data_IF_062916487260
#
_entry.id   IF_062916487260
#
_cell.length_a   1.000
_cell.length_b   1.000
_cell.length_c   1.000
_cell.angle_alpha   90.00
_cell.angle_beta   90.00
_cell.angle_gamma   90.00
#
_symmetry.space_group_name_H-M   'P 1'
#
loop_
_entity.id
_entity.type
_entity.pdbx_description
1 polymer ?
#
# COMPACT_ATOMS: atom_id res chain seq x y z
N UNK A 1 -7.28 -16.90 -20.68
CA UNK A 1 -7.51 -16.01 -20.03
C UNK A 1 -7.54 -14.78 -20.83
N UNK A 2 -8.53 -13.63 -20.79
CA UNK A 2 -8.48 -12.72 -21.53
C UNK A 2 -8.08 -11.73 -20.69
N UNK A 3 -7.19 -10.56 -20.88
CA UNK A 3 -7.14 -9.24 -20.75
C UNK A 3 -8.22 -8.35 -19.72
N UNK A 4 -9.84 -8.66 -20.35
CA UNK A 4 -10.68 -8.58 -20.17
C UNK A 4 -11.77 -7.86 -19.13
N UNK A 5 -11.09 -9.48 -18.09
CA UNK A 5 -11.47 -9.41 -16.72
C UNK A 5 -10.99 -9.02 -15.29
N UNK A 6 -10.18 -8.25 -15.67
CA UNK A 6 -8.96 -7.67 -14.40
C UNK A 6 -8.54 -6.55 -14.93
N UNK A 7 -8.01 -5.08 -13.74
CA UNK A 7 -7.49 -3.90 -13.70
C UNK A 7 -5.99 -4.27 -13.06
N UNK A 8 -5.43 -2.60 -13.24
CA UNK A 8 -4.47 -2.67 -11.57
C UNK A 8 -4.76 -1.44 -11.18
N UNK A 9 -4.38 -1.26 -10.03
CA UNK A 9 -3.57 0.12 -9.44
C UNK A 9 -2.15 0.52 -9.71
N UNK A 10 -2.23 1.57 -10.09
CA UNK A 10 -0.75 2.29 -9.94
C UNK A 10 -0.68 3.36 -9.10
N UNK A 11 0.39 3.50 -8.16
CA UNK A 11 0.21 4.95 -7.40
C UNK A 11 2.24 5.10 -6.84
N UNK A 12 1.58 6.11 -6.30
CA UNK A 12 2.88 6.83 -5.94
C UNK A 12 3.02 6.86 -4.32
N UNK A 13 4.50 6.76 -3.83
CA UNK A 13 4.77 6.97 -2.65
C UNK A 13 5.94 8.64 -2.20
N UNK A 14 5.77 9.53 -1.85
CA UNK A 14 6.45 11.01 -1.54
C UNK A 14 7.08 10.07 0.00
N UNK A 15 8.48 9.39 -0.30
CA UNK A 15 8.64 8.77 0.74
C UNK A 15 9.42 9.82 1.36
N UNK A 16 10.12 10.60 0.67
CA UNK A 16 10.34 11.87 1.58
C UNK A 16 9.83 12.55 2.37
N UNK A 17 8.62 13.06 1.64
CA UNK A 17 7.78 14.14 2.47
C UNK A 17 6.90 13.09 4.08
N UNK A 18 7.42 11.88 3.79
CA UNK A 18 6.46 10.69 4.83
C UNK A 18 7.47 10.84 5.70
N UNK A 19 8.89 10.60 5.29
CA UNK A 19 10.00 10.44 6.40
C UNK A 19 10.10 11.33 7.56
N UNK A 20 9.62 12.60 7.14
CA UNK A 20 9.86 13.83 7.51
C UNK A 20 8.37 14.04 8.61
N UNK A 21 7.45 14.09 8.02
CA UNK A 21 6.39 13.96 9.00
C UNK A 21 6.60 12.74 9.89
N UNK A 22 6.77 11.64 10.15
CA UNK A 22 7.03 10.33 10.96
C UNK A 22 8.63 10.56 12.03
N UNK A 23 9.74 11.80 11.37
CA UNK A 23 10.11 11.97 12.25
C UNK A 23 10.10 13.29 13.29
N UNK A 24 9.40 13.94 12.72
CA UNK A 24 8.32 15.10 13.61
C UNK A 24 7.08 14.58 14.98
N UNK A 25 6.61 13.25 14.93
CA UNK A 25 6.37 12.41 15.63
C UNK A 25 6.68 11.10 16.22
N UNK A 26 7.16 10.78 17.67
CA UNK A 26 7.94 10.32 18.05
C UNK A 26 6.15 9.15 18.20
N UNK A 27 5.12 9.38 18.07
CA UNK A 27 4.24 8.51 18.20
C UNK A 27 3.84 7.28 16.95
N UNK A 28 4.47 8.13 16.27
CA UNK A 28 4.81 7.05 14.37
C UNK A 28 6.03 6.45 14.35
N UNK A 29 5.53 4.90 14.21
CA UNK A 29 6.79 3.99 14.56
C UNK A 29 8.09 4.09 13.57
N UNK A 30 8.95 4.42 13.82
CA UNK A 30 10.21 4.27 12.73
C UNK A 30 10.06 3.45 11.69
N UNK A 31 10.38 3.57 10.32
CA UNK A 31 10.67 3.21 9.35
C UNK A 31 11.83 2.15 9.18
N UNK A 32 11.60 0.89 9.17
CA UNK A 32 12.64 -0.21 8.88
C UNK A 32 13.90 0.62 7.81
N UNK A 33 15.38 0.29 8.47
CA UNK A 33 16.63 0.87 8.42
C UNK A 33 16.93 -0.27 6.68
N UNK A 34 17.28 0.53 5.72
CA UNK A 34 17.22 0.24 4.08
C UNK A 34 15.58 -0.86 3.74
N UNK A 35 14.26 -0.09 4.00
CA UNK A 35 13.11 -0.65 3.97
C UNK A 35 12.35 0.59 3.45
N UNK A 36 12.42 0.69 1.98
CA UNK A 36 11.86 1.64 1.53
C UNK A 36 10.05 1.50 1.87
N UNK A 37 9.50 0.40 2.11
CA UNK A 37 7.97 -0.08 2.56
C UNK A 37 7.27 -0.51 1.57
N UNK A 38 6.44 -0.76 1.36
CA UNK A 38 5.32 -2.09 0.78
C UNK A 38 3.69 -1.58 1.15
N UNK A 39 2.70 -1.33 -0.19
CA UNK A 39 1.99 -0.90 -0.50
C UNK A 39 0.71 -2.35 -0.12
N UNK A 40 -0.30 -2.38 0.76
CA UNK A 40 -1.36 -3.08 1.60
C UNK A 40 -1.84 -3.30 0.96
N UNK A 41 -2.81 -3.93 -0.19
CA UNK A 41 -3.78 -4.37 -0.82
C UNK A 41 -5.28 -5.03 0.09
N UNK A 42 -6.08 -4.38 0.16
CA UNK A 42 -7.18 -4.95 0.96
C UNK A 42 -8.19 -5.25 -0.29
N UNK A 43 -9.70 -6.08 -0.36
CA UNK A 43 -10.62 -6.46 -0.96
C UNK A 43 -11.55 -5.45 -0.26
N UNK A 44 -12.40 -4.85 -0.64
CA UNK A 44 -13.40 -3.87 0.24
C UNK A 44 -13.32 -2.37 -0.02
N UNK A 45 -13.83 -1.57 0.41
CA UNK A 45 -13.98 -0.14 0.69
C UNK A 45 -13.50 -0.02 1.99
N UNK A 46 -13.09 0.90 2.96
CA UNK A 46 -12.89 1.53 3.99
C UNK A 46 -12.37 0.33 4.97
N UNK A 47 -11.32 -0.68 4.72
CA UNK A 47 -11.14 -1.87 5.40
C UNK A 47 -10.06 -1.08 6.41
N UNK A 48 -9.98 -1.26 7.33
CA UNK A 48 -9.19 -1.11 8.83
C UNK A 48 -7.34 -1.95 8.29
N UNK A 49 -6.45 -1.27 7.99
CA UNK A 49 -5.46 -2.14 7.63
C UNK A 49 -4.64 -2.70 8.59
N UNK A 50 -4.01 -3.96 7.99
CA UNK A 50 -3.32 -4.94 9.04
C UNK A 50 -2.15 -5.59 8.08
N UNK A 51 -1.51 -5.46 8.58
CA UNK A 51 0.06 -6.95 8.25
C UNK A 51 -0.79 -8.12 7.03
N UNK A 52 0.35 -8.63 6.68
CA UNK A 52 0.50 -9.55 6.13
C UNK A 52 0.17 -11.01 6.89
N UNK A 53 -0.37 -11.84 7.28
CA UNK A 53 -0.34 -12.74 8.40
C UNK A 53 -0.64 -14.19 7.90
N UNK A 54 -0.35 -15.23 7.44
CA UNK A 54 -0.64 -16.62 6.73
C UNK A 54 -1.33 -17.09 7.81
N UNK A 55 -1.76 -17.03 9.19
CA UNK A 55 -2.18 -17.64 9.75
C UNK A 55 -3.35 -17.10 9.89
N UNK A 56 -3.66 -15.28 10.19
CA UNK A 56 -5.05 -14.90 10.40
C UNK A 56 -6.31 -15.59 9.78
N UNK A 57 -7.34 -15.52 10.57
CA UNK A 57 -8.81 -16.12 9.81
C UNK A 57 -9.14 -14.53 9.96
N UNK A 58 -10.21 -14.47 9.10
CA UNK A 58 -10.66 -12.46 8.63
C UNK A 58 -9.78 -11.85 7.60
N UNK A 59 -9.69 -10.62 7.89
CA UNK A 59 -9.02 -9.47 7.08
C UNK A 59 -7.63 -9.92 6.73
N UNK A 60 -6.79 -9.70 5.64
CA UNK A 60 -5.89 -9.63 5.42
C UNK A 60 -5.50 -9.10 4.04
N UNK A 61 -4.65 -8.84 3.79
CA UNK A 61 -4.29 -8.19 2.37
C UNK A 61 -3.94 -9.45 1.35
N UNK A 62 -4.88 -8.59 0.28
CA UNK A 62 -4.87 -10.02 -0.78
C UNK A 62 -3.43 -10.10 -1.61
N UNK A 63 -2.43 -8.60 -1.74
CA UNK A 63 -1.47 -9.19 -1.89
C UNK A 63 -0.51 -7.30 -1.18
N UNK A 64 0.56 -7.70 -0.99
CA UNK A 64 1.59 -6.39 -0.46
C UNK A 64 2.81 -6.53 -1.90
N UNK A 65 2.58 -4.90 -1.82
CA UNK A 65 3.52 -4.42 -2.96
C UNK A 65 5.01 -3.69 -2.73
N UNK A 66 6.15 -4.11 -2.54
CA UNK A 66 7.23 -3.16 -2.72
C UNK A 66 7.07 -1.94 -3.47
N UNK A 67 7.28 -0.93 -2.89
CA UNK A 67 7.68 0.31 -3.30
C UNK A 67 8.77 0.48 -4.68
N UNK A 68 9.25 1.24 -5.01
CA UNK A 68 10.30 1.55 -5.84
C UNK A 68 10.73 2.67 -6.22
N UNK A 69 11.97 2.96 -6.37
CA UNK A 69 12.19 4.19 -6.45
C UNK A 69 12.04 4.31 -8.10
N UNK A 70 11.41 5.51 -8.52
CA UNK A 70 10.83 5.29 -10.31
C UNK A 70 11.92 5.96 -11.11
N UNK A 71 12.33 7.46 -10.51
CA UNK A 71 13.24 7.78 -11.29
C UNK A 71 14.18 9.17 -10.14
N UNK A 72 14.84 10.43 -10.54
CA UNK A 72 15.32 10.98 -10.18
C UNK A 72 14.46 12.48 -9.20
N UNK A 73 13.13 11.95 -9.34
CA UNK A 73 11.98 12.97 -9.03
C UNK A 73 11.97 12.84 -7.27
N UNK A 74 12.75 11.43 -6.72
CA UNK A 74 12.32 11.18 -5.01
C UNK A 74 11.00 10.52 -4.78
N UNK A 75 10.11 10.23 -6.09
CA UNK A 75 8.92 9.60 -5.81
C UNK A 75 9.03 7.82 -5.81
N UNK A 76 8.21 7.34 -4.73
CA UNK A 76 8.64 5.54 -5.20
C UNK A 76 7.36 5.31 -5.65
N UNK A 77 6.95 4.18 -7.20
CA UNK A 77 5.90 3.75 -7.59
C UNK A 77 6.02 2.14 -7.03
N UNK A 78 4.52 1.68 -7.12
CA UNK A 78 3.92 0.75 -6.35
C UNK A 78 3.15 0.33 -7.77
N UNK A 79 2.89 -0.86 -8.19
CA UNK A 79 1.62 -1.55 -9.09
C UNK A 79 1.09 -2.70 -8.49
N UNK A 80 -0.10 -2.64 -8.30
CA UNK A 80 -1.24 -3.86 -8.20
C UNK A 80 -1.79 -4.41 -9.09
N UNK A 81 -1.03 -5.18 -9.87
CA UNK A 81 -2.35 -5.55 -11.43
C UNK A 81 -2.86 -6.88 -11.05
N UNK A 82 -3.72 -7.38 -11.76
CA UNK A 82 -4.12 -8.83 -12.15
C UNK A 82 -5.70 -8.19 -10.64
N UNK A 83 -6.19 -7.49 -10.39
CA UNK A 83 -7.44 -6.96 -9.64
C UNK A 83 -8.61 -7.35 -10.77
N UNK A 84 -9.17 -8.06 -9.52
CA UNK A 84 -10.77 -8.19 -9.93
C UNK A 84 -11.53 -6.38 -10.12
N UNK A 85 -12.66 -5.75 -10.85
CA UNK A 85 -13.55 -5.11 -10.76
C UNK A 85 -14.05 -4.84 -9.67
N UNK A 86 -14.16 -3.94 -8.96
CA UNK A 86 -14.40 -3.50 -7.87
C UNK A 86 -13.88 -2.48 -6.95
N UNK A 87 -14.17 -2.36 -5.51
CA UNK A 87 -13.46 -1.43 -4.63
C UNK A 87 -12.60 -2.30 -3.71
N UNK A 88 -11.27 -1.79 -3.21
CA UNK A 88 -9.84 -1.65 -3.09
C UNK A 88 -9.90 -0.51 -1.79
N UNK A 89 -9.35 -1.29 -0.74
CA UNK A 89 -8.47 -0.29 0.26
C UNK A 89 -7.04 -0.54 0.25
N UNK A 90 -6.14 0.06 0.09
CA UNK A 90 -4.44 0.61 0.00
C UNK A 90 -4.37 1.15 0.85
N UNK A 91 -2.92 1.22 1.35
CA UNK A 91 -2.25 1.77 2.17
C UNK A 91 -0.77 1.10 2.40
N UNK A 92 -0.12 2.31 3.12
CA UNK A 92 1.10 2.21 2.98
C UNK A 92 2.07 1.67 4.22
N UNK A 93 2.80 0.56 4.19
CA UNK A 93 4.03 0.88 5.85
C UNK A 93 5.46 0.64 5.18
N UNK A 94 6.34 1.16 5.97
CA UNK A 94 7.31 1.67 5.92
C UNK A 94 8.47 0.45 6.91
N UNK A 95 7.51 -0.44 7.51
CA UNK A 95 7.91 -1.05 8.41
C UNK A 95 8.04 -2.79 8.25
N UNK A 96 9.22 -3.60 8.25
CA UNK A 96 9.24 -4.81 8.15
C UNK A 96 7.86 -5.82 8.13
N UNK A 97 7.87 -6.32 7.88
CA UNK A 97 6.60 -7.69 7.94
C UNK A 97 6.94 -8.63 8.43
N UNK A 98 6.73 -9.87 8.95
CA UNK A 98 6.75 -10.99 9.21
C UNK A 98 5.60 -11.98 9.02
N UNK A 99 5.32 -12.47 8.15
CA UNK A 99 4.16 -12.57 7.84
C UNK A 99 3.69 -14.25 8.35
N UNK A 100 4.74 -14.74 9.37
CA UNK A 100 4.29 -15.59 10.40
C UNK A 100 3.50 -15.25 11.73
N UNK A 101 3.80 -14.09 11.38
CA UNK A 101 3.35 -13.16 13.50
C UNK A 101 2.37 -12.44 12.64
N UNK A 102 1.88 -12.08 14.12
CA UNK A 102 1.00 -10.79 14.23
C UNK A 102 1.65 -9.06 14.69
N UNK A 103 1.92 -8.94 13.53
CA UNK A 103 2.41 -7.71 13.73
C UNK A 103 1.58 -5.87 13.47
N UNK A 104 1.70 -5.26 14.61
CA UNK A 104 1.02 -4.16 14.64
C UNK A 104 1.80 -3.41 14.41
N UNK A 105 1.53 -3.11 12.43
CA UNK A 105 2.14 -1.93 11.75
C UNK A 105 1.54 -0.55 11.74
N UNK A 106 2.73 0.09 11.70
CA UNK A 106 1.62 1.47 11.41
C UNK A 106 1.68 1.84 10.10
N UNK A 107 -0.02 2.14 9.21
CA UNK A 107 -0.08 2.64 8.11
C UNK A 107 -0.16 3.73 7.69
N UNK A 108 0.13 4.40 6.45
CA UNK A 108 -0.15 5.64 5.89
C UNK A 108 -0.63 5.84 5.06
N UNK A 109 -1.73 7.01 4.52
CA UNK A 109 -2.40 7.02 3.38
C UNK A 109 -3.52 6.41 3.06
N UNK A 110 -4.08 5.54 3.84
CA UNK A 110 -5.27 4.62 4.08
C UNK A 110 -6.17 5.11 3.33
N UNK A 111 -7.06 4.65 1.73
CA UNK A 111 -7.67 5.01 0.77
C UNK A 111 -8.17 4.12 -0.03
N UNK A 112 -9.74 4.29 -0.29
CA UNK A 112 -10.57 3.19 -1.51
C UNK A 112 -10.20 3.57 -2.74
N UNK A 113 -10.07 3.12 -3.66
CA UNK A 113 -9.80 3.11 -4.84
C UNK A 113 -10.38 1.74 -5.49
N UNK A 114 -11.59 2.57 -6.80
CA UNK A 114 -11.79 1.60 -7.42
C UNK A 114 -11.39 1.25 -8.86
N UNK A 115 -11.34 -0.42 -9.01
CA UNK A 115 -10.79 -0.77 -9.85
C UNK A 115 -11.70 -1.18 -10.69
N UNK A 116 -11.29 -0.71 -12.14
CA UNK A 116 -12.30 -0.93 -13.61
C UNK A 116 -11.31 -2.22 -14.35
N UNK A 117 -12.49 -3.25 -15.07
CA UNK A 117 -11.61 -4.38 -15.76
C UNK A 117 -11.06 -3.16 -17.02
N UNK A 118 -9.62 -3.89 -17.61
CA UNK A 118 -8.81 -3.60 -18.80
C UNK A 118 -8.40 -1.69 -18.38
N UNK A 119 -8.16 -1.65 -17.03
CA UNK A 119 -8.17 -0.40 -16.86
C UNK A 119 -6.80 0.05 -16.14
N UNK A 120 -6.05 0.81 -16.14
CA UNK A 120 -5.56 1.17 -14.79
C UNK A 120 -6.01 2.11 -13.95
N UNK A 121 -6.34 1.97 -13.00
CA UNK A 121 -6.71 2.97 -12.18
C UNK A 121 -5.26 3.52 -11.06
N UNK A 122 -5.43 5.06 -10.74
CA UNK A 122 -4.40 5.44 -10.18
C UNK A 122 -4.88 6.07 -8.88
N UNK A 123 -3.90 5.51 -7.81
CA UNK A 123 -4.74 5.98 -6.71
C UNK A 123 -3.73 7.17 -6.50
N UNK A 124 -4.67 7.86 -5.13
CA UNK A 124 -3.60 9.03 -4.68
C UNK A 124 -1.86 9.13 -4.09
N UNK A 125 -1.40 10.14 -4.64
CA UNK A 125 -0.26 9.73 -4.09
C UNK A 125 0.03 9.83 -2.29
N UNK A 126 0.89 8.96 -1.74
CA UNK A 126 0.87 9.26 -0.40
C UNK A 126 2.27 9.81 0.29
N UNK A 127 1.67 10.02 1.23
CA UNK A 127 0.89 10.16 2.22
C UNK A 127 -0.30 11.08 1.64
N UNK A 128 -1.23 11.08 2.07
CA UNK A 128 -2.31 11.98 1.60
C UNK A 128 -2.62 13.67 1.45
N UNK A 129 -2.80 14.52 0.89
CA UNK A 129 -2.78 15.39 0.98
C UNK A 129 -3.83 15.80 2.38
N UNK A 130 -3.89 16.66 3.34
CA UNK A 130 -4.74 17.02 4.32
C UNK A 130 -5.92 18.27 3.75
#
# INVERSE_FOLDING_TARGET
>A
MNKLDVGQIEGEVDYTNLMQTRGADPELADCSANYEGSVYVYQGADVEPVDLNVERDGTNPLMVVPVALADESGLYEWTAALLTEGSYTVSYSCQVDDNEEDNELKFDGTQTVEVVAGKTTVADTIPLAQ
#
